data_IF_765672469667
#
_entry.id   IF_765672469667
#
_cell.length_a   1.000
_cell.length_b   1.000
_cell.length_c   1.000
_cell.angle_alpha   90.00
_cell.angle_beta   90.00
_cell.angle_gamma   90.00
#
_symmetry.space_group_name_H-M   'P 1'
#
loop_
_entity.id
_entity.type
_entity.pdbx_description
1 polymer ?
#
# COMPACT_ATOMS: atom_id res chain seq x y z
N UNK A 1 -1.25 -4.34 -0.05
CA UNK A 1 -1.84 -2.47 -0.36
C UNK A 1 -2.18 -2.01 0.74
N UNK A 2 -2.54 -2.81 1.63
CA UNK A 2 -2.82 -2.37 3.41
C UNK A 2 -1.42 -1.07 3.54
N UNK A 3 -0.23 -1.31 3.39
CA UNK A 3 0.43 -0.36 3.24
C UNK A 3 0.51 1.15 3.12
N UNK A 4 -0.16 1.12 2.47
CA UNK A 4 -0.71 2.68 1.80
C UNK A 4 -1.51 3.44 2.78
N UNK A 5 -2.88 2.71 3.90
CA UNK A 5 -3.55 3.09 4.66
C UNK A 5 -2.32 3.22 6.17
N UNK A 6 -1.25 2.53 6.08
CA UNK A 6 -0.24 2.65 7.09
C UNK A 6 0.64 4.17 6.81
N UNK A 7 1.01 4.04 5.66
CA UNK A 7 2.03 5.29 5.02
C UNK A 7 1.49 6.46 5.65
N UNK A 8 -0.03 6.40 5.09
CA UNK A 8 -1.05 8.02 4.60
C UNK A 8 -1.53 8.29 6.33
N UNK A 9 -1.28 6.90 7.27
CA UNK A 9 -2.01 7.64 8.43
C UNK A 9 -0.55 8.27 9.36
N UNK A 10 0.75 8.08 9.22
CA UNK A 10 2.19 8.45 9.70
C UNK A 10 1.89 10.01 8.83
N UNK A 11 1.48 10.23 7.71
CA UNK A 11 1.55 11.34 6.90
C UNK A 11 0.64 12.50 7.46
N UNK A 12 -0.44 11.69 7.82
CA UNK A 12 -1.88 12.21 8.37
C UNK A 12 -1.35 13.00 9.46
N UNK A 13 -0.25 12.10 10.98
CA UNK A 13 -0.03 13.02 12.01
C UNK A 13 1.15 13.63 12.17
N UNK A 14 2.20 13.66 10.55
CA UNK A 14 2.94 14.72 10.12
C UNK A 14 2.29 16.03 9.72
N UNK A 15 1.02 16.22 10.18
CA UNK A 15 0.45 17.46 9.52
C UNK A 15 0.29 18.34 10.40
N UNK A 16 0.86 18.05 12.04
CA UNK A 16 0.27 18.59 13.31
C UNK A 16 1.52 18.43 13.79
N UNK A 17 2.56 17.36 13.37
CA UNK A 17 3.99 17.73 13.63
C UNK A 17 5.53 17.34 12.98
N UNK A 18 5.33 18.59 12.69
CA UNK A 18 6.51 18.77 11.03
C UNK A 18 8.11 17.50 11.27
N UNK A 19 8.12 17.20 12.19
CA UNK A 19 9.66 16.93 12.72
C UNK A 19 9.44 15.53 12.44
N UNK A 20 8.31 14.79 12.17
CA UNK A 20 7.53 13.12 13.00
C UNK A 20 8.35 12.46 11.68
N UNK A 21 8.65 12.77 10.37
CA UNK A 21 8.73 12.36 9.26
C UNK A 21 10.57 12.23 9.47
N UNK A 22 11.42 12.59 10.09
CA UNK A 22 12.62 13.20 10.59
C UNK A 22 12.98 11.98 11.93
N UNK A 23 11.50 11.69 12.65
CA UNK A 23 12.24 10.71 13.76
C UNK A 23 12.75 9.55 13.21
N UNK A 24 13.73 9.10 13.97
CA UNK A 24 14.82 7.66 13.68
C UNK A 24 14.04 6.70 14.63
N UNK A 25 13.93 5.44 13.80
CA UNK A 25 13.41 4.60 14.89
C UNK A 25 14.74 2.93 14.43
N UNK A 26 14.70 2.60 15.47
CA UNK A 26 16.12 1.95 15.39
C UNK A 26 15.36 0.59 14.99
N UNK A 27 16.51 -0.05 13.91
CA UNK A 27 16.17 -1.49 13.36
C UNK A 27 17.20 -2.37 13.64
N UNK A 28 16.55 -3.17 14.72
CA UNK A 28 16.93 -4.80 15.17
C UNK A 28 17.38 -5.53 14.54
N UNK A 29 18.07 -6.52 14.31
CA UNK A 29 18.27 -8.21 13.85
C UNK A 29 17.05 -8.93 14.05
N UNK A 30 16.23 -8.46 15.81
CA UNK A 30 14.71 -9.59 16.04
C UNK A 30 13.43 -9.04 15.09
N UNK A 31 13.69 -7.32 14.46
CA UNK A 31 12.77 -6.98 13.54
C UNK A 31 12.53 -8.03 12.60
N UNK A 32 13.15 -8.45 12.10
CA UNK A 32 13.40 -8.47 10.68
C UNK A 32 12.32 -9.75 10.67
N UNK A 33 11.24 -10.06 10.00
CA UNK A 33 10.75 -10.86 9.21
C UNK A 33 11.04 -11.50 7.99
N UNK A 34 9.61 -12.24 7.06
CA UNK A 34 10.60 -13.30 5.71
C UNK A 34 10.86 -12.51 4.87
N UNK A 35 10.26 -10.63 4.21
CA UNK A 35 10.58 -10.23 3.70
C UNK A 35 11.04 -8.84 3.87
N UNK A 36 12.29 -8.07 3.54
CA UNK A 36 12.90 -6.93 4.33
C UNK A 36 13.75 -6.20 3.63
N UNK A 37 13.97 -6.40 2.00
CA UNK A 37 15.08 -6.02 1.20
C UNK A 37 15.71 -4.19 1.47
N UNK A 38 15.13 -3.56 2.56
CA UNK A 38 15.64 -2.14 2.69
C UNK A 38 15.88 -2.31 4.08
N UNK A 39 15.07 -2.70 5.29
CA UNK A 39 15.79 -2.60 6.63
C UNK A 39 16.72 -3.76 6.95
N UNK A 40 16.26 -4.88 6.33
CA UNK A 40 18.01 -5.42 6.55
C UNK A 40 19.15 -4.97 6.42
N UNK A 41 19.17 -3.74 5.71
CA UNK A 41 20.88 -3.71 5.22
C UNK A 41 20.65 -2.00 6.43
N UNK A 42 20.30 -1.69 7.15
CA UNK A 42 20.13 -0.99 8.22
C UNK A 42 20.49 -1.43 10.07
N UNK A 43 20.46 -2.76 10.10
CA UNK A 43 20.34 -3.78 11.33
C UNK A 43 21.32 -3.17 12.02
N UNK A 44 20.95 -2.79 13.50
CA UNK A 44 21.81 -1.76 13.97
C UNK A 44 21.93 -0.90 14.01
N UNK A 45 21.08 -0.07 12.96
CA UNK A 45 21.59 1.71 13.05
C UNK A 45 20.14 1.72 13.23
N UNK A 46 19.12 2.86 11.90
CA UNK A 46 18.13 3.27 12.26
C UNK A 46 17.65 4.00 11.04
N UNK A 47 16.66 4.10 10.67
CA UNK A 47 15.70 4.54 9.73
C UNK A 47 14.68 5.79 10.17
N UNK A 48 14.47 6.74 9.02
CA UNK A 48 13.32 7.63 9.53
C UNK A 48 12.24 7.15 9.10
N UNK A 49 10.73 7.70 9.89
CA UNK A 49 9.55 7.41 9.43
C UNK A 49 8.74 7.71 7.85
N UNK A 50 9.94 8.54 7.19
CA UNK A 50 9.98 9.01 5.99
C UNK A 50 10.74 7.64 5.02
N UNK A 51 12.11 6.94 5.52
CA UNK A 51 12.82 5.84 4.83
C UNK A 51 11.61 4.92 4.59
N UNK A 52 11.32 4.53 6.08
CA UNK A 52 10.50 3.50 6.23
C UNK A 52 9.02 3.58 5.55
N UNK A 53 8.46 4.74 5.68
CA UNK A 53 7.43 4.75 4.74
C UNK A 53 7.44 4.80 2.98
N UNK A 54 8.57 4.86 2.87
CA UNK A 54 9.37 4.77 0.86
C UNK A 54 9.60 3.43 1.10
N UNK A 55 10.18 2.82 2.31
CA UNK A 55 10.36 1.36 2.06
C UNK A 55 9.53 0.41 1.58
N UNK A 56 7.84 0.51 2.80
CA UNK A 56 7.16 0.02 2.81
C UNK A 56 6.13 -0.08 0.97
N UNK A 57 6.13 1.00 0.69
CA UNK A 57 5.53 1.56 -0.19
C UNK A 57 6.36 0.99 -1.30
N UNK A 58 7.59 1.08 -1.82
CA UNK A 58 8.08 0.99 -2.64
C UNK A 58 8.67 -0.28 -3.42
N UNK A 59 9.02 -0.86 -1.97
CA UNK A 59 9.77 -1.86 -1.89
C UNK A 59 9.10 -2.93 -1.02
N UNK A 60 7.87 -2.85 -0.79
CA UNK A 60 6.59 -3.99 -0.21
C UNK A 60 7.89 -4.29 1.07
N UNK A 61 8.20 -3.43 1.82
CA UNK A 61 9.69 -4.30 3.19
C UNK A 61 8.58 -4.58 4.03
N UNK A 62 8.74 -5.82 4.73
CA UNK A 62 7.70 -6.07 6.09
C UNK A 62 8.20 -5.71 7.50
N UNK A 63 9.57 -5.27 8.02
CA UNK A 63 9.91 -4.69 8.71
C UNK A 63 9.46 -3.14 8.78
N UNK A 64 9.50 -2.69 8.04
CA UNK A 64 9.39 -1.13 7.51
C UNK A 64 7.45 -0.90 7.86
N UNK A 65 6.73 -2.00 7.31
CA UNK A 65 5.27 -1.59 7.80
C UNK A 65 4.61 -2.18 9.36
N UNK A 66 5.53 -3.09 9.70
CA UNK A 66 5.44 -3.33 11.44
C UNK A 66 6.13 -2.05 12.18
N UNK A 67 7.14 -1.76 11.45
CA UNK A 67 6.93 -0.24 12.68
C UNK A 67 6.40 0.87 12.43
N UNK A 68 6.11 1.17 10.40
CA UNK A 68 4.88 1.98 10.56
C UNK A 68 3.73 1.99 11.44
N UNK A 69 3.17 0.92 11.46
CA UNK A 69 1.69 0.10 12.05
C UNK A 69 2.10 0.47 14.36
N UNK A 70 2.80 0.53 14.44
CA UNK A 70 4.03 0.35 15.61
C UNK A 70 3.78 2.09 16.39
N UNK A 71 4.30 2.54 15.07
CA UNK A 71 4.66 4.12 15.51
C UNK A 71 3.15 4.53 15.26
N UNK A 72 2.02 3.95 14.67
CA UNK A 72 0.48 4.72 14.76
C UNK A 72 -0.02 4.18 16.29
N UNK A 73 0.56 3.26 16.69
CA UNK A 73 0.11 2.59 17.74
C UNK A 73 -1.43 1.03 17.62
N UNK A 74 -0.57 0.32 16.32
CA UNK A 74 -0.77 -0.60 16.13
C UNK A 74 -2.01 -1.02 14.97
N UNK A 75 -2.46 -2.43 14.51
CA UNK A 75 -3.33 -2.17 13.56
C UNK A 75 -4.85 -1.74 13.59
N UNK A 76 -5.08 -1.72 14.91
CA UNK A 76 -6.03 -1.09 15.38
C UNK A 76 -6.29 0.53 15.26
N UNK A 77 -5.35 1.54 14.97
CA UNK A 77 -5.00 2.64 15.11
C UNK A 77 -5.04 2.66 13.57
N UNK A 78 -4.48 1.46 12.21
CA UNK A 78 -5.06 1.80 11.37
C UNK A 78 -5.83 1.68 10.68
N UNK A 79 -6.54 0.90 11.19
CA UNK A 79 -8.20 0.88 11.54
C UNK A 79 -9.36 1.92 11.83
N UNK A 80 -8.35 2.64 12.64
CA UNK A 80 -9.56 3.70 13.13
C UNK A 80 -8.74 4.91 12.57
N UNK A 81 -8.04 5.01 11.40
CA UNK A 81 -7.38 6.15 10.30
C UNK A 81 -8.40 5.70 8.99
N UNK A 82 -8.83 4.72 8.93
CA UNK A 82 -9.65 4.78 7.81
C UNK A 82 -10.89 5.15 8.29
N UNK A 83 -11.52 4.30 9.05
CA UNK A 83 -12.86 5.14 9.70
C UNK A 83 -12.68 6.63 9.88
N UNK A 84 -11.52 7.53 10.16
CA UNK A 84 -11.63 8.47 10.53
C UNK A 84 -12.13 9.47 8.75
N UNK A 85 -11.70 8.41 7.81
CA UNK A 85 -11.90 9.00 6.32
C UNK A 85 -13.30 8.51 5.77
N UNK A 86 -13.80 8.13 6.61
CA UNK A 86 -15.14 7.44 6.23
C UNK A 86 -15.06 5.90 5.55
N UNK A 87 -13.96 5.19 5.21
CA UNK A 87 -13.86 4.16 5.15
C UNK A 87 -14.53 2.69 6.37
N UNK A 88 -15.80 2.24 6.44
CA UNK A 88 -16.17 1.14 7.08
C UNK A 88 -16.43 0.13 7.13
N UNK A 89 -15.75 0.08 5.63
CA UNK A 89 -14.87 -1.48 5.15
C UNK A 89 -13.54 -1.79 5.53
N UNK A 90 -12.50 -1.73 5.34
CA UNK A 90 -11.26 -1.48 5.63
C UNK A 90 -11.08 -2.13 7.29
N UNK A 91 -10.50 -3.17 7.48
CA UNK A 91 -9.56 -3.81 8.68
C UNK A 91 -8.65 -3.96 8.69
N UNK A 92 -7.92 -3.82 9.53
CA UNK A 92 -6.47 -4.40 9.89
C UNK A 92 -6.34 -5.15 11.53
N UNK A 93 -6.32 -6.44 11.24
CA UNK A 93 -6.20 -7.11 12.44
C UNK A 93 -5.23 -7.55 13.17
N UNK A 94 -3.65 -7.69 11.89
CA UNK A 94 -2.46 -8.47 12.24
C UNK A 94 -1.39 -7.81 11.61
N UNK A 95 -0.02 -7.83 12.06
CA UNK A 95 0.88 -7.41 11.87
C UNK A 95 1.24 -8.23 10.31
N UNK A 96 2.78 -7.75 9.81
CA UNK A 96 3.44 -8.53 8.86
C UNK A 96 4.53 -9.73 9.94
N UNK A 97 4.57 -11.07 9.24
CA UNK A 97 3.69 -11.68 8.04
C UNK A 97 2.34 -11.90 8.22
N UNK A 98 1.86 -12.14 9.26
CA UNK A 98 0.23 -13.05 9.35
C UNK A 98 -0.55 -12.37 8.93
N UNK A 99 -0.92 -10.78 8.86
CA UNK A 99 -2.00 -10.57 7.94
C UNK A 99 -1.93 -11.11 6.50
N UNK A 100 -1.28 -12.20 6.15
CA UNK A 100 -0.86 -12.30 4.17
C UNK A 100 -1.83 -13.83 4.51
N UNK A 101 -2.13 -14.55 5.24
CA UNK A 101 -2.87 -15.91 5.20
C UNK A 101 -3.82 -15.90 3.66
N UNK A 102 -4.59 -15.00 4.03
CA UNK A 102 -5.68 -14.61 3.02
C UNK A 102 -6.31 -16.06 2.98
N UNK A 103 -7.04 -16.44 3.64
CA UNK A 103 -7.84 -17.58 4.11
C UNK A 103 -9.16 -17.12 3.70
N UNK A 104 -9.96 -18.22 2.35
CA UNK A 104 -11.29 -17.96 2.04
C UNK A 104 -12.22 -18.01 3.19
N UNK A 105 -12.92 -16.93 3.56
CA UNK A 105 -13.67 -16.73 4.09
C UNK A 105 -13.94 -15.81 5.99
N UNK A 106 -12.15 -15.57 5.53
CA UNK A 106 -11.54 -15.26 6.92
C UNK A 106 -11.40 -13.71 6.57
N UNK A 107 -12.64 -12.95 7.30
CA UNK A 107 -12.63 -11.76 7.11
C UNK A 107 -11.44 -10.66 7.43
N UNK A 108 -10.57 -11.19 8.56
CA UNK A 108 -8.88 -10.30 8.62
C UNK A 108 -8.27 -10.05 8.37
N UNK A 109 -7.82 -8.73 7.95
CA UNK A 109 -6.89 -8.05 6.86
C UNK A 109 -7.33 -7.66 5.50
N UNK A 110 -8.69 -7.59 5.86
CA UNK A 110 -9.69 -7.54 4.46
C UNK A 110 -10.28 -6.07 3.99
N UNK A 111 -10.81 -5.69 3.32
CA UNK A 111 -11.31 -4.43 2.65
C UNK A 111 -11.99 -5.07 1.06
N UNK A 112 -13.05 -4.35 0.94
CA UNK A 112 -13.58 -3.79 -0.47
C UNK A 112 -13.06 -3.74 -1.54
N UNK A 113 -12.85 -3.80 -2.97
CA UNK A 113 -12.61 -3.18 -4.31
C UNK A 113 -13.18 -1.27 -3.69
N UNK A 114 -14.57 -1.60 -4.10
CA UNK A 114 -15.29 -0.30 -4.07
C UNK A 114 -14.23 0.81 -2.57
N UNK A 115 -14.25 0.41 -1.13
CA UNK A 115 -13.88 0.97 -0.48
C UNK A 115 -12.52 1.39 -0.33
N UNK A 116 -11.09 0.65 -0.96
CA UNK A 116 -10.37 0.91 -1.33
C UNK A 116 -10.25 1.94 -2.02
N UNK A 117 -10.66 1.86 -3.49
CA UNK A 117 -10.22 2.78 -4.49
C UNK A 117 -11.48 4.37 -3.90
N UNK A 118 -12.13 4.41 -2.84
CA UNK A 118 -12.55 5.50 -2.51
C UNK A 118 -11.77 6.34 -1.39
N UNK A 119 -10.91 5.02 -0.71
CA UNK A 119 -9.63 5.68 0.35
C UNK A 119 -8.73 5.69 -0.65
N UNK A 120 -8.05 5.51 -1.60
CA UNK A 120 -6.94 5.76 -2.58
C UNK A 120 -7.64 7.32 -3.09
N UNK A 121 -8.73 7.31 -3.34
CA UNK A 121 -8.73 8.69 -3.97
C UNK A 121 -8.78 9.63 -2.95
N UNK A 122 -9.54 9.66 -2.20
CA UNK A 122 -9.19 10.67 -0.72
C UNK A 122 -7.73 10.92 -0.25
N UNK A 123 -6.94 9.80 -0.22
CA UNK A 123 -5.79 10.06 -0.17
C UNK A 123 -4.94 10.29 -0.79
N UNK A 124 -4.87 10.69 -2.33
CA UNK A 124 -4.33 10.83 -3.24
C UNK A 124 -4.63 11.92 -4.54
N UNK A 125 -5.83 12.29 -4.30
CA UNK A 125 -6.65 13.11 -5.20
C UNK A 125 -7.17 14.11 -4.37
N UNK A 126 -8.32 13.69 -3.91
CA UNK A 126 -8.81 14.29 -2.30
C UNK A 126 -8.04 15.27 -1.53
N UNK A 127 -9.23 15.21 -0.36
CA UNK A 127 -8.61 16.57 1.18
C UNK A 127 -8.27 15.57 2.45
N UNK A 128 -8.16 14.20 1.95
CA UNK A 128 -7.96 13.18 3.30
C UNK A 128 -6.42 13.53 3.99
N UNK A 129 -5.86 14.03 3.33
CA UNK A 129 -3.93 14.76 3.30
C UNK A 129 -4.36 15.54 3.25
N UNK A 130 -3.73 16.95 4.02
CA UNK A 130 -2.32 17.78 3.45
C UNK A 130 -2.08 17.87 2.08
N UNK A 131 -1.72 19.28 1.35
CA UNK A 131 -1.09 19.01 0.32
C UNK A 131 0.22 18.13 0.02
N UNK A 132 1.24 18.67 1.07
CA UNK A 132 2.45 18.74 0.94
C UNK A 132 2.59 16.49 1.34
N UNK A 133 1.67 16.40 2.24
CA UNK A 133 1.67 15.24 2.40
C UNK A 133 0.67 14.35 1.66
N UNK A 134 -0.32 14.84 0.37
CA UNK A 134 -0.63 14.24 -0.90
C UNK A 134 0.14 14.10 -1.54
N UNK A 135 1.19 15.13 -1.82
CA UNK A 135 2.18 14.96 -3.04
C UNK A 135 3.24 13.93 -2.08
N UNK A 136 3.57 14.05 -1.08
CA UNK A 136 4.30 12.91 -0.85
C UNK A 136 4.38 11.59 -0.71
N UNK A 137 2.75 10.85 -0.31
CA UNK A 137 2.35 9.74 -0.75
C UNK A 137 1.96 9.36 -1.82
N UNK A 138 1.78 10.31 -2.96
CA UNK A 138 1.62 10.07 -4.52
C UNK A 138 3.42 9.94 -5.29
N UNK A 139 4.26 10.50 -4.62
CA UNK A 139 5.77 10.59 -5.14
C UNK A 139 6.12 9.21 -4.71
N UNK A 140 6.09 8.58 -3.70
CA UNK A 140 6.13 7.69 -3.35
C UNK A 140 5.53 6.67 -3.86
N UNK A 141 4.47 6.23 -4.08
CA UNK A 141 3.50 5.14 -4.88
C UNK A 141 4.12 5.10 -6.45
N UNK A 142 4.20 6.94 -6.75
CA UNK A 142 4.72 6.62 -8.58
C UNK A 142 6.53 6.27 -8.49
N UNK A 143 7.10 6.03 -7.36
CA UNK A 143 8.13 5.06 -7.29
C UNK A 143 8.44 3.57 -6.82
N UNK A 144 7.38 3.24 -7.11
CA UNK A 144 6.92 1.87 -6.62
C UNK A 144 8.07 0.80 -7.29
N UNK A 145 8.79 -0.44 -7.22
CA UNK A 145 9.44 -1.12 -7.78
C UNK A 145 8.69 -2.50 -8.14
N UNK A 146 7.66 -2.93 -7.13
CA UNK A 146 6.73 -3.46 -8.10
C UNK A 146 6.17 -4.57 -8.80
N UNK A 147 5.41 -2.83 -9.45
CA UNK A 147 4.05 -2.89 -9.94
C UNK A 147 4.14 -3.00 -11.27
N UNK A 148 5.30 -2.89 -12.03
CA UNK A 148 5.51 -3.33 -13.39
C UNK A 148 4.92 -4.37 -13.95
N UNK A 149 4.75 -5.94 -13.61
CA UNK A 149 3.99 -6.76 -13.88
C UNK A 149 1.93 -6.33 -13.80
N UNK A 150 1.78 -6.05 -13.10
CA UNK A 150 0.50 -5.87 -12.60
C UNK A 150 -0.23 -4.62 -13.39
N UNK A 151 -1.20 -3.85 -12.96
CA UNK A 151 -1.71 -2.93 -13.47
C UNK A 151 -1.09 -2.12 -14.80
N UNK A 152 0.34 -1.91 -14.51
CA UNK A 152 1.23 -0.97 -14.97
C UNK A 152 1.24 -1.48 -16.72
N UNK A 153 1.40 -3.05 -16.50
CA UNK A 153 1.60 -3.80 -18.20
C UNK A 153 0.14 -3.81 -18.38
N UNK A 154 -1.00 -3.27 -17.86
CA UNK A 154 -1.93 -3.12 -18.68
C UNK A 154 -2.32 -2.02 -19.71
N UNK A 155 -1.28 -1.05 -18.77
CA UNK A 155 -1.72 0.45 -19.63
C UNK A 155 -0.62 1.01 -20.75
N UNK A 156 -1.05 2.14 -21.61
CA UNK A 156 -0.56 2.58 -22.09
C UNK A 156 1.15 3.12 -21.25
N UNK A 157 2.28 2.77 -22.18
CA UNK A 157 3.45 3.42 -21.53
C UNK A 157 3.71 4.65 -21.23
N UNK A 158 3.19 5.60 -22.25
CA UNK A 158 3.06 7.21 -21.50
C UNK A 158 1.98 7.66 -20.57
N UNK A 159 1.29 6.62 -20.18
CA UNK A 159 0.79 6.80 -18.45
C UNK A 159 0.97 6.63 -17.57
N UNK A 160 1.57 8.01 -16.47
CA UNK A 160 2.12 7.97 -15.30
C UNK A 160 1.53 7.39 -14.17
N UNK A 161 2.03 5.72 -13.63
CA UNK A 161 1.03 5.28 -12.71
C UNK A 161 1.60 5.65 -11.09
N UNK A 162 1.13 5.77 -10.37
CA UNK A 162 1.46 5.37 -9.29
C UNK A 162 0.72 4.09 -7.79
N UNK A 163 1.02 3.37 -7.87
CA UNK A 163 0.43 1.89 -7.20
C UNK A 163 0.94 1.57 -5.83
N UNK A 164 0.50 0.42 -5.42
CA UNK A 164 0.60 -0.13 -4.73
C UNK A 164 0.57 -2.04 -4.99
N UNK A 165 1.65 -2.89 -4.92
CA UNK A 165 0.78 -4.29 -4.98
C UNK A 165 0.66 -5.11 -3.89
N UNK A 166 -0.10 -5.91 -3.72
CA UNK A 166 0.07 -7.11 -2.45
C UNK A 166 -0.20 -8.37 -2.82
N UNK A 167 0.90 -9.38 -2.37
CA UNK A 167 0.64 -10.98 -2.56
C UNK A 167 0.40 -11.64 -1.12
N UNK A 168 -0.20 -12.95 -1.20
CA UNK A 168 0.17 -13.65 -0.02
C UNK A 168 -0.11 -14.94 -0.49
N UNK A 169 -1.21 -15.62 0.66
CA UNK A 169 -1.60 -17.17 0.73
C UNK A 169 -2.67 -16.73 -0.62
N UNK A 170 -2.90 -18.72 -1.15
CA UNK A 170 -3.83 -18.86 -2.08
C UNK A 170 -4.09 -17.99 -3.30
N UNK A 171 -2.42 -18.27 -3.90
CA UNK A 171 -2.21 -17.10 -5.18
C UNK A 171 -2.77 -15.73 -5.06
N UNK A 172 -2.70 -15.10 -3.85
CA UNK A 172 -3.39 -13.15 -3.91
C UNK A 172 -2.66 -13.00 -4.64
N UNK A 173 -2.81 -12.07 -5.36
CA UNK A 173 -2.35 -10.79 -6.65
C UNK A 173 -3.76 -9.96 -6.60
N UNK A 174 -2.88 -9.26 -5.97
CA UNK A 174 -3.32 -7.66 -5.51
C UNK A 174 -2.39 -6.62 -6.10
N UNK A 175 -3.68 -5.51 -6.51
CA UNK A 175 -2.67 -4.31 -7.29
C UNK A 175 -3.83 -2.84 -6.58
N UNK A 176 -3.19 -1.69 -6.02
CA UNK A 176 -4.31 -0.65 -6.63
C UNK A 176 -3.33 0.66 -6.67
N UNK A 177 -3.94 1.23 -7.76
CA UNK A 177 -3.66 2.46 -8.44
C UNK A 177 -4.34 3.78 -8.60
N UNK A 178 -3.55 4.91 -8.18
CA UNK A 178 -3.88 6.23 -9.19
C UNK A 178 -3.00 6.31 -10.33
N UNK A 179 -3.77 6.38 -11.33
CA UNK A 179 -3.11 6.67 -12.73
C UNK A 179 -3.60 8.14 -13.64
N UNK A 180 -2.15 8.86 -13.87
CA UNK A 180 -2.81 9.80 -14.67
C UNK A 180 -2.54 9.47 -16.91
N UNK A 181 -3.86 9.52 -17.26
CA UNK A 181 -3.55 9.41 -18.30
C UNK A 181 -3.44 10.48 -19.01
N UNK A 182 -2.62 10.56 -20.38
CA UNK A 182 -2.48 11.74 -21.23
C UNK A 182 -3.63 12.46 -21.84
N UNK A 183 -3.65 14.12 -20.95
CA UNK A 183 -4.67 14.63 -21.42
C UNK A 183 -5.98 14.40 -20.63
N UNK A 184 -6.26 13.95 -19.83
CA UNK A 184 -7.02 13.65 -19.07
C UNK A 184 -7.20 13.93 -17.53
N UNK A 185 -8.13 13.77 -17.03
CA UNK A 185 -8.52 13.50 -15.50
C UNK A 185 -7.84 11.93 -15.24
N UNK A 186 -7.36 11.94 -13.43
CA UNK A 186 -6.81 11.42 -13.35
C UNK A 186 -7.49 9.97 -12.90
N UNK A 187 -7.19 8.86 -12.87
CA UNK A 187 -8.45 7.55 -12.22
C UNK A 187 -7.93 6.88 -11.22
N UNK A 188 -8.73 5.86 -10.65
CA UNK A 188 -8.28 5.17 -9.63
C UNK A 188 -8.78 3.29 -10.24
N UNK A 189 -7.90 2.68 -9.79
CA UNK A 189 -7.98 1.75 -10.31
C UNK A 189 -7.65 0.50 -8.69
N UNK A 190 -8.48 -0.91 -8.62
CA UNK A 190 -8.69 -1.32 -7.59
C UNK A 190 -8.97 -2.90 -8.27
N UNK A 191 -7.78 -3.60 -8.41
CA UNK A 191 -7.87 -4.63 -8.37
C UNK A 191 -7.90 -5.76 -7.63
N UNK A 192 -8.23 -7.03 -7.20
CA UNK A 192 -8.05 -7.76 -6.12
C UNK A 192 -8.28 -9.29 -6.55
N UNK A 193 -7.22 -10.42 -6.57
CA UNK A 193 -7.68 -11.13 -7.11
C UNK A 193 -7.26 -12.48 -6.14
N UNK A 194 -7.86 -13.41 -5.81
CA UNK A 194 -7.73 -14.82 -5.07
C UNK A 194 -7.59 -15.90 -5.51
N UNK A 195 -7.25 -17.53 -4.91
CA UNK A 195 -7.92 -18.63 -5.68
C UNK A 195 -8.08 -19.79 -4.65
N UNK A 196 -8.72 -20.23 -5.19
CA UNK A 196 -9.46 -21.93 -4.31
C UNK A 196 -8.24 -22.70 -3.09
N UNK A 197 -6.78 -22.46 -4.27
CA UNK A 197 -5.74 -23.66 -3.46
C UNK A 197 -4.86 -22.63 -2.89
N UNK A 198 -4.33 -23.35 -1.86
CA UNK A 198 -3.66 -22.22 -0.61
C UNK A 198 -2.44 -22.12 -1.37
N UNK A 199 -1.50 -22.89 -2.02
CA UNK A 199 -0.47 -22.77 -2.75
C UNK A 199 -0.76 -22.65 -4.17
N UNK A 200 -1.71 -21.95 -4.33
CA UNK A 200 -1.84 -21.51 -5.98
C UNK A 200 -0.96 -20.41 -6.03
N UNK A 201 0.00 -20.38 -7.37
CA UNK A 201 1.08 -19.26 -8.03
C UNK A 201 0.19 -17.98 -8.27
N UNK A 202 1.00 -17.07 -8.20
CA UNK A 202 0.17 -15.35 -8.24
C UNK A 202 0.27 -15.18 -9.98
N UNK A 203 -0.90 -14.55 -10.09
CA UNK A 203 -1.11 -14.22 -11.37
C UNK A 203 -1.97 -12.60 -11.86
N UNK A 204 0.07 -12.05 -12.02
CA UNK A 204 0.02 -10.53 -12.54
C UNK A 204 -0.29 -10.64 -13.60
N UNK A 205 -0.59 -11.33 -14.47
CA UNK A 205 -1.27 -11.55 -15.80
C UNK A 205 -2.86 -10.64 -15.68
N UNK A 206 -3.51 -11.41 -14.74
CA UNK A 206 -5.23 -10.84 -14.57
C UNK A 206 -5.09 -9.93 -13.99
N UNK A 207 -4.28 -9.03 -13.64
CA UNK A 207 -4.21 -7.66 -13.40
C UNK A 207 -4.06 -6.91 -14.20
N UNK A 208 -3.64 -7.12 -15.16
CA UNK A 208 -2.07 -6.43 -16.35
C UNK A 208 -3.81 -6.49 -17.31
N UNK A 209 -4.66 -7.72 -17.41
CA UNK A 209 -5.49 -7.70 -18.31
C UNK A 209 -6.71 -7.17 -17.90
N UNK A 210 -7.43 -7.38 -16.54
CA UNK A 210 -8.00 -6.73 -15.70
C UNK A 210 -7.94 -4.70 -16.16
N UNK A 211 -6.81 -4.33 -16.19
CA UNK A 211 -6.28 -2.96 -16.74
C UNK A 211 -6.55 -2.41 -17.56
N UNK A 212 -6.51 -3.34 -18.92
CA UNK A 212 -6.42 -3.34 -20.05
C UNK A 212 -8.18 -3.02 -20.22
N UNK A 213 -8.80 -4.33 -19.95
CA UNK A 213 -10.43 -4.39 -20.32
C UNK A 213 -10.88 -2.61 -19.70
N UNK A 214 -10.61 -2.25 -18.29
CA UNK A 214 -11.31 -1.37 -17.74
C UNK A 214 -11.05 0.17 -18.32
N UNK A 215 -9.75 0.25 -19.17
CA UNK A 215 -9.32 1.65 -19.84
C UNK A 215 -9.08 1.47 -21.20
N UNK A 216 -9.60 0.45 -21.52
CA UNK A 216 -10.24 -0.08 -23.52
C UNK A 216 -11.14 1.04 -23.87
N UNK A 217 -10.81 2.01 -25.01
CA UNK A 217 -11.20 3.55 -25.31
C UNK A 217 -10.89 4.91 -24.67
N UNK A 218 -10.38 4.54 -23.33
CA UNK A 218 -9.63 5.58 -22.66
C UNK A 218 -8.42 6.64 -23.51
#
# INVERSE_FOLDING_TARGET
>A
TSKVMAAAAVLKKSESEPNLLNQRVEIKKSDLVNYNPIAEKHVNGTMSLAELSAAALQYSDNVAMNKLIAHVGGPASVTAFARQLGDETFRLDRTEPTLNTAIPGDPRDTTSPRAMAQTLRNLTLGKALGDSQRAQLVTWMKGNTTGAASIQAGLPASWVVGDKTGSGGYGTTNDIAVIWPKDRAPLILVTYFTQPQPKAESRRDVLASAAKIVTDGL
#
